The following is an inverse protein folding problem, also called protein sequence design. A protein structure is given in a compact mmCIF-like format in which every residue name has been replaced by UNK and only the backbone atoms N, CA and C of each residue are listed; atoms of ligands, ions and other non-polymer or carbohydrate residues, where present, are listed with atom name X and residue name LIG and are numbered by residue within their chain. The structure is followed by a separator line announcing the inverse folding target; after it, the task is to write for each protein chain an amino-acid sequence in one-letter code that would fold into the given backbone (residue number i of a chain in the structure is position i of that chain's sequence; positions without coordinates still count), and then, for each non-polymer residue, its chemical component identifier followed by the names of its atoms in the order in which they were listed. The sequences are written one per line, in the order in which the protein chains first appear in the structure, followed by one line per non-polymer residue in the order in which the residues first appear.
data_IF_104058926876
#
_entry.id   IF_104058926876
#
_cell.length_a   1.000
_cell.length_b   1.000
_cell.length_c   1.000
_cell.angle_alpha   90.00
_cell.angle_beta   90.00
_cell.angle_gamma   90.00
#
_symmetry.space_group_name_H-M   'P 1'
#
loop_
_entity.id
_entity.type
_entity.pdbx_description
1 polymer ?
#
# COMPACT_ATOMS: atom_id res chain seq x y z
N UNK A 1 8.86 58.71 36.31
CA UNK A 1 8.08 57.65 36.64
C UNK A 1 7.22 57.04 35.75
N UNK A 2 7.78 55.51 35.55
CA UNK A 2 6.92 54.73 34.65
C UNK A 2 6.57 53.95 34.85
N UNK A 3 5.15 53.64 34.79
CA UNK A 3 4.11 52.61 35.62
C UNK A 3 4.19 51.16 35.41
N UNK A 4 4.77 50.46 35.22
CA UNK A 4 4.69 48.95 34.97
C UNK A 4 3.39 48.07 34.87
N UNK A 5 2.10 48.45 34.32
CA UNK A 5 1.01 47.56 34.11
C UNK A 5 0.79 46.22 34.45
N UNK A 6 0.56 45.49 34.78
CA UNK A 6 0.85 43.89 34.86
C UNK A 6 -0.22 43.78 34.70
N UNK A 7 -0.16 42.43 33.57
CA UNK A 7 -1.60 42.30 32.99
C UNK A 7 -1.67 40.47 33.63
N UNK A 8 -2.84 40.41 34.90
CA UNK A 8 -2.50 38.96 34.86
C UNK A 8 -3.38 38.28 33.80
N UNK A 9 -3.09 37.75 33.44
CA UNK A 9 -3.83 36.68 32.54
C UNK A 9 -4.31 35.17 33.07
N UNK A 10 -5.64 35.51 33.70
CA UNK A 10 -6.10 34.22 33.96
C UNK A 10 -5.81 32.72 33.60
N UNK A 11 -4.41 31.65 34.30
CA UNK A 11 -4.55 30.67 32.94
C UNK A 11 -5.44 29.87 32.79
N UNK A 12 -6.16 29.87 33.69
CA UNK A 12 -7.66 28.79 33.97
C UNK A 12 -8.21 29.26 31.88
N UNK A 13 -8.58 30.79 31.64
CA UNK A 13 -8.94 31.11 30.87
C UNK A 13 -8.30 30.56 29.51
N UNK A 14 -7.22 30.65 29.67
CA UNK A 14 -6.45 30.02 28.15
C UNK A 14 -6.58 28.79 28.13
N UNK A 15 -6.29 27.97 29.45
CA UNK A 15 -6.63 26.48 29.27
C UNK A 15 -7.85 26.03 28.24
N UNK A 16 -9.06 26.56 28.64
CA UNK A 16 -10.13 26.51 28.19
C UNK A 16 -10.38 26.81 26.70
N UNK A 17 -9.71 28.26 26.60
CA UNK A 17 -9.87 28.82 24.70
C UNK A 17 -8.51 27.54 24.15
N UNK A 18 -7.55 27.03 24.87
CA UNK A 18 -6.82 26.07 24.20
C UNK A 18 -7.35 24.74 24.00
N UNK A 19 -7.76 24.24 25.00
CA UNK A 19 -8.66 22.96 24.75
C UNK A 19 -10.26 23.24 23.09
N UNK A 20 -10.63 24.11 22.90
CA UNK A 20 -11.56 24.64 22.36
C UNK A 20 -10.97 24.65 21.05
N UNK A 21 -10.07 25.10 20.77
CA UNK A 21 -9.17 25.40 19.37
C UNK A 21 -9.02 24.05 18.74
N UNK A 22 -8.04 23.30 19.95
CA UNK A 22 -7.34 21.66 19.50
C UNK A 22 -8.90 20.58 19.70
N UNK A 23 -10.41 21.08 20.50
CA UNK A 23 -11.47 20.29 19.46
C UNK A 23 -11.63 20.70 18.37
N UNK A 24 -12.10 21.74 17.76
CA UNK A 24 -12.49 22.27 16.69
C UNK A 24 -11.36 21.61 15.52
N UNK A 25 -10.24 21.72 15.55
CA UNK A 25 -9.25 21.33 14.71
C UNK A 25 -9.05 19.49 14.37
N UNK A 26 -9.73 19.05 15.52
CA UNK A 26 -9.55 17.55 15.52
C UNK A 26 -11.38 17.73 14.56
N UNK A 27 -12.34 18.13 14.93
CA UNK A 27 -13.41 17.50 14.19
C UNK A 27 -13.51 18.23 12.80
N UNK A 28 -12.25 19.18 12.43
CA UNK A 28 -12.32 19.81 11.07
C UNK A 28 -11.40 18.68 10.36
N UNK A 29 -10.66 18.17 11.13
CA UNK A 29 -9.62 17.21 10.53
C UNK A 29 -10.43 15.77 10.16
N UNK A 30 -11.76 15.27 11.22
CA UNK A 30 -12.55 14.69 10.98
C UNK A 30 -13.34 14.17 9.60
N UNK A 31 -13.79 15.85 9.58
CA UNK A 31 -14.78 16.09 8.46
C UNK A 31 -13.99 16.37 7.06
N UNK A 32 -12.68 16.63 7.01
CA UNK A 32 -11.45 16.17 5.65
C UNK A 32 -11.17 15.34 5.27
N UNK A 33 -10.94 14.11 6.23
CA UNK A 33 -10.78 12.57 6.25
C UNK A 33 -11.84 12.31 5.47
N UNK A 34 -13.27 12.23 6.15
CA UNK A 34 -14.19 11.45 5.61
C UNK A 34 -14.45 12.30 3.92
N UNK A 35 -14.34 13.57 3.73
CA UNK A 35 -14.45 14.25 2.13
C UNK A 35 -13.15 13.58 1.34
N UNK A 36 -12.17 13.48 1.91
CA UNK A 36 -11.47 12.75 1.04
C UNK A 36 -11.74 11.39 0.73
N UNK A 37 -12.34 10.78 1.52
CA UNK A 37 -12.38 9.07 1.60
C UNK A 37 -13.67 9.29 0.18
N UNK A 38 -14.73 9.73 0.42
CA UNK A 38 -16.00 10.30 -0.68
C UNK A 38 -15.33 10.70 -2.22
N UNK A 39 -14.63 11.23 -1.88
CA UNK A 39 -13.95 12.04 -3.13
C UNK A 39 -12.91 10.76 -3.80
N UNK A 40 -12.14 10.15 -2.53
CA UNK A 40 -11.28 8.31 -3.21
C UNK A 40 -12.67 7.37 -3.94
N UNK A 41 -13.53 7.10 -3.18
CA UNK A 41 -14.50 6.32 -3.37
C UNK A 41 -14.68 6.70 -5.01
N UNK A 42 -15.67 7.80 -5.45
CA UNK A 42 -15.99 8.65 -6.53
C UNK A 42 -14.84 8.81 -7.68
N UNK A 43 -13.32 8.42 -7.44
CA UNK A 43 -12.89 8.87 -8.33
C UNK A 43 -12.45 7.38 -8.58
N UNK A 44 -12.58 6.50 -7.56
CA UNK A 44 -12.72 4.88 -8.13
C UNK A 44 -13.50 4.49 -8.76
N UNK A 45 -14.73 4.61 -8.48
CA UNK A 45 -15.60 4.31 -9.50
C UNK A 45 -15.66 4.68 -11.26
N UNK A 46 -15.01 5.93 -11.27
CA UNK A 46 -14.87 6.73 -12.21
C UNK A 46 -13.89 5.95 -13.10
N UNK A 47 -12.81 5.62 -12.53
CA UNK A 47 -11.75 5.09 -12.94
C UNK A 47 -11.96 3.51 -13.15
N UNK A 48 -12.67 2.94 -12.67
CA UNK A 48 -12.99 1.21 -13.05
C UNK A 48 -14.17 1.15 -13.96
N UNK A 49 -14.94 2.26 -14.16
CA UNK A 49 -15.51 2.56 -15.39
C UNK A 49 -15.01 2.72 -16.46
N UNK A 50 -13.90 3.45 -16.87
CA UNK A 50 -13.49 4.00 -17.79
C UNK A 50 -12.32 2.63 -17.99
N UNK A 51 -11.85 1.91 -16.92
CA UNK A 51 -11.11 0.91 -16.99
C UNK A 51 -11.76 -0.55 -17.96
N UNK A 52 -12.95 -0.67 -17.83
CA UNK A 52 -14.19 -1.54 -18.75
C UNK A 52 -13.52 -1.53 -20.45
N UNK A 53 -13.10 0.21 -21.13
CA UNK A 53 -13.88 0.19 -22.39
C UNK A 53 -12.33 0.30 -23.20
N UNK A 54 -11.06 -0.23 -22.93
CA UNK A 54 -10.12 -0.17 -23.29
C UNK A 54 -9.46 -1.13 -23.97
N UNK A 55 -8.98 -1.66 -25.46
CA UNK A 55 -8.19 -2.87 -25.84
C UNK A 55 -6.90 -3.15 -25.78
N UNK A 56 -5.88 -2.58 -24.99
CA UNK A 56 -4.44 -2.50 -25.14
C UNK A 56 -3.98 -3.22 -24.30
N UNK A 57 -5.11 -4.27 -23.08
CA UNK A 57 -4.65 -5.19 -22.09
C UNK A 57 -5.03 -6.65 -22.39
N UNK A 58 -4.03 -7.44 -21.51
CA UNK A 58 -4.38 -8.71 -21.72
C UNK A 58 -5.67 -8.79 -20.60
N UNK A 59 -6.85 -9.64 -20.91
CA UNK A 59 -7.87 -9.09 -20.03
C UNK A 59 -7.76 -10.20 -18.95
N UNK A 60 -6.74 -10.77 -18.65
CA UNK A 60 -6.60 -11.90 -17.45
C UNK A 60 -5.90 -10.53 -16.61
N UNK A 61 -5.12 -9.96 -17.03
CA UNK A 61 -4.40 -8.98 -16.01
C UNK A 61 -5.46 -7.73 -15.13
N UNK A 62 -6.28 -7.23 -16.06
CA UNK A 62 -7.38 -6.28 -16.06
C UNK A 62 -7.93 -7.23 -15.07
N UNK A 63 -8.34 -8.24 -15.54
CA UNK A 63 -9.36 -8.92 -14.40
C UNK A 63 -8.84 -9.21 -12.87
N UNK A 64 -7.36 -9.77 -12.44
CA UNK A 64 -6.55 -10.14 -11.36
C UNK A 64 -6.56 -8.48 -10.64
N UNK A 65 -6.55 -7.60 -11.64
CA UNK A 65 -5.91 -5.73 -10.84
C UNK A 65 -7.64 -5.61 -10.31
N UNK A 66 -8.37 -5.87 -10.96
CA UNK A 66 -9.93 -5.45 -10.90
C UNK A 66 -10.19 -6.44 -9.59
N UNK A 67 -9.73 -7.44 -9.50
CA UNK A 67 -10.42 -8.33 -8.23
C UNK A 67 -9.64 -7.89 -7.02
N UNK A 68 -8.48 -7.75 -7.56
CA UNK A 68 -7.55 -6.81 -5.94
C UNK A 68 -8.14 -5.94 -5.74
N UNK A 69 -8.35 -4.60 -6.42
CA UNK A 69 -9.04 -3.58 -6.13
C UNK A 69 -10.60 -3.67 -5.27
N UNK A 70 -11.59 -4.54 -6.30
CA UNK A 70 -12.85 -4.32 -5.25
C UNK A 70 -12.61 -4.83 -3.95
N UNK A 71 -11.56 -6.16 -3.47
CA UNK A 71 -11.28 -6.41 -2.54
C UNK A 71 -10.83 -5.99 -1.57
N UNK A 72 -10.28 -4.90 -1.71
CA UNK A 72 -9.65 -3.93 -1.17
C UNK A 72 -10.60 -2.63 -0.60
N UNK A 73 -11.32 -2.16 -1.57
CA UNK A 73 -12.24 -1.23 -1.54
C UNK A 73 -13.01 -1.12 0.09
N UNK A 74 -13.17 -2.35 0.60
CA UNK A 74 -14.05 -2.04 1.85
C UNK A 74 -12.73 -2.08 2.68
N UNK A 75 -11.52 -2.93 2.75
CA UNK A 75 -10.46 -3.73 4.06
C UNK A 75 -9.66 -2.47 3.97
N UNK A 76 -9.08 -1.91 2.83
CA UNK A 76 -7.64 -0.98 2.84
C UNK A 76 -7.92 -0.08 1.65
N UNK A 77 -8.45 1.13 1.75
CA UNK A 77 -8.50 2.16 0.84
C UNK A 77 -7.11 2.60 0.22
N UNK A 78 -6.62 2.70 1.07
CA UNK A 78 -4.88 3.04 0.71
C UNK A 78 -4.64 2.04 -0.39
N UNK A 79 -4.64 0.85 0.16
CA UNK A 79 -4.41 -0.37 -1.11
C UNK A 79 -5.20 -0.52 -2.00
N UNK A 80 -6.61 -0.31 -2.18
CA UNK A 80 -7.27 -0.21 -3.20
C UNK A 80 -6.70 1.18 -4.33
N UNK A 81 -6.61 2.28 -3.61
CA UNK A 81 -6.42 3.25 -4.31
C UNK A 81 -4.90 3.02 -5.31
N UNK A 82 -3.84 2.56 -4.63
CA UNK A 82 -2.65 2.37 -5.33
C UNK A 82 -3.04 1.05 -6.32
N UNK A 83 -3.60 0.24 -6.02
CA UNK A 83 -3.64 -0.47 -6.87
C UNK A 83 -4.62 0.03 -8.46
N UNK A 84 -5.12 0.41 -8.11
CA UNK A 84 -5.97 1.42 -9.13
C UNK A 84 -4.89 2.25 -9.59
N UNK A 85 -4.36 3.02 -9.29
CA UNK A 85 -2.99 3.84 -9.61
C UNK A 85 -2.08 3.14 -10.61
N UNK A 86 -1.77 1.54 -9.95
CA UNK A 86 -0.35 0.64 -10.73
C UNK A 86 -1.32 0.58 -12.07
N UNK A 87 -2.85 -0.22 -12.37
CA UNK A 87 -3.49 -0.02 -13.49
C UNK A 87 -3.47 0.79 -14.29
N UNK A 88 -3.71 2.83 -14.21
CA UNK A 88 -3.55 3.30 -14.88
C UNK A 88 -2.47 3.01 -15.44
N UNK A 89 -1.15 3.42 -14.67
CA UNK A 89 -0.06 3.48 -15.47
C UNK A 89 0.26 2.16 -16.37
N UNK A 90 0.13 1.45 -16.12
CA UNK A 90 -0.20 -0.19 -16.68
C UNK A 90 -0.75 -0.05 -18.04
N UNK A 91 -1.36 0.91 -18.19
CA UNK A 91 -2.25 1.25 -19.71
C UNK A 91 -2.32 2.11 -20.34
N UNK A 92 -1.49 3.19 -19.84
CA UNK A 92 -0.57 4.08 -20.73
C UNK A 92 0.13 3.63 -20.95
N UNK A 93 1.02 2.37 -20.55
CA UNK A 93 2.00 1.96 -21.40
C UNK A 93 3.81 1.98 -20.13
N UNK A 94 3.82 2.53 -18.97
CA UNK A 94 4.31 2.83 -17.93
C UNK A 94 4.22 1.75 -16.89
N UNK A 95 4.69 1.01 -17.52
CA UNK A 95 4.95 -0.26 -16.85
C UNK A 95 5.89 -0.61 -15.20
N UNK A 96 6.60 -0.28 -15.94
CA UNK A 96 7.89 0.18 -14.42
C UNK A 96 6.85 0.77 -13.36
N UNK A 97 6.40 2.06 -13.78
CA UNK A 97 5.78 2.63 -12.72
C UNK A 97 4.41 1.97 -12.01
N UNK A 98 4.07 0.82 -12.70
CA UNK A 98 2.69 0.37 -12.55
C UNK A 98 3.57 -0.67 -11.51
N UNK A 99 4.71 -1.60 -11.66
CA UNK A 99 5.61 -2.22 -10.65
C UNK A 99 6.09 -1.75 -9.74
N UNK A 100 6.65 -0.82 -9.67
CA UNK A 100 6.80 0.52 -8.57
C UNK A 100 5.51 0.55 -7.65
N UNK A 101 4.50 0.83 -8.17
CA UNK A 101 3.60 1.11 -7.05
C UNK A 101 2.95 -0.32 -6.48
N UNK A 102 3.16 -1.47 -7.02
CA UNK A 102 2.72 -2.91 -6.38
C UNK A 102 3.58 -3.20 -5.46
N UNK A 103 5.03 -2.60 -5.88
CA UNK A 103 6.14 -3.07 -4.41
C UNK A 103 5.64 -2.25 -3.08
N UNK A 104 5.58 -0.65 -3.35
CA UNK A 104 4.71 -0.41 -2.37
C UNK A 104 3.85 -0.40 -1.65
N UNK A 105 2.64 -1.00 -2.41
CA UNK A 105 1.33 -1.92 -1.67
C UNK A 105 2.12 -2.61 -0.93
N UNK A 106 3.22 -3.83 -1.82
CA UNK A 106 4.04 -4.65 -0.31
C UNK A 106 4.30 -4.89 0.49
N UNK A 107 5.00 -3.64 0.54
CA UNK A 107 5.84 -2.98 1.77
C UNK A 107 4.99 -2.44 2.68
N UNK A 108 3.31 -1.85 2.21
CA UNK A 108 2.57 -0.95 3.08
C UNK A 108 1.58 -2.33 3.98
N UNK A 109 1.67 -3.32 3.08
CA UNK A 109 0.40 -4.51 3.30
C UNK A 109 1.84 -4.95 4.57
N UNK A 110 3.13 -5.42 4.80
CA UNK A 110 4.09 -5.92 5.45
C UNK A 110 4.41 -5.50 6.87
N UNK A 111 4.54 -3.81 6.15
CA UNK A 111 4.59 -2.96 7.66
C UNK A 111 3.36 -2.85 8.40
N UNK A 112 2.04 -2.97 7.95
CA UNK A 112 0.76 -2.86 8.72
C UNK A 112 0.72 -4.64 9.40
N UNK A 113 1.25 -5.54 8.99
CA UNK A 113 1.10 -6.67 9.72
C UNK A 113 2.28 -6.73 10.93
N UNK A 114 3.65 -5.86 10.85
CA UNK A 114 4.66 -6.25 11.68
C UNK A 114 4.82 -5.15 12.27
N UNK A 115 4.59 -4.19 11.94
CA UNK A 115 5.18 -2.48 12.98
C UNK A 115 4.82 -2.93 14.52
N UNK A 116 4.36 -3.27 15.05
CA UNK A 116 3.54 -3.21 15.81
C UNK A 116 4.46 -5.18 16.71
N UNK A 117 4.55 -5.59 15.92
CA UNK A 117 5.49 -6.97 16.41
C UNK A 117 6.69 -6.95 16.89
N UNK A 118 6.70 -7.35 18.11
CA UNK A 118 8.20 -7.41 19.05
C UNK A 118 9.04 -8.08 18.43
N UNK A 119 8.25 -9.70 18.01
CA UNK A 119 8.97 -10.50 17.78
C UNK A 119 9.67 -10.13 16.64
N UNK A 120 9.28 -9.78 15.66
CA UNK A 120 9.97 -9.26 14.57
C UNK A 120 10.97 -8.00 14.74
N UNK A 121 10.84 -7.05 15.68
CA UNK A 121 11.63 -6.20 16.02
C UNK A 121 13.19 -7.04 16.53
N UNK A 122 12.79 -7.99 17.82
CA UNK A 122 14.04 -8.60 17.74
C UNK A 122 14.94 -9.36 17.08
N UNK A 123 13.94 -9.90 15.82
CA UNK A 123 14.58 -10.79 14.95
C UNK A 123 15.65 -9.92 13.84
N UNK A 124 15.16 -8.44 13.83
CA UNK A 124 15.67 -7.80 12.79
C UNK A 124 17.19 -7.03 13.44
N UNK A 125 16.84 -6.84 14.73
CA UNK A 125 18.02 -7.11 15.78
C UNK A 125 19.03 -7.87 16.16
N UNK A 126 18.71 -8.86 16.16
CA UNK A 126 19.64 -10.41 15.86
C UNK A 126 20.04 -10.52 14.81
N UNK A 127 19.68 -10.07 13.68
CA UNK A 127 20.09 -10.04 12.06
C UNK A 127 20.60 -9.37 11.78
N UNK A 128 20.88 -7.99 12.25
CA UNK A 128 21.43 -6.56 12.04
C UNK A 128 20.45 -6.23 10.18
N UNK A 129 19.35 -6.89 10.41
CA UNK A 129 18.75 -6.11 9.42
C UNK A 129 17.51 -4.99 9.21
N UNK A 130 17.29 -4.27 8.47
CA UNK A 130 16.46 -3.02 8.72
C UNK A 130 15.43 -3.33 8.92
N UNK A 131 14.53 -2.14 9.08
CA UNK A 131 12.50 -2.40 8.86
C UNK A 131 12.45 -2.15 7.90
N UNK A 132 12.50 -2.53 6.14
CA UNK A 132 12.64 -2.52 4.86
C UNK A 132 11.55 -3.47 4.24
N UNK A 133 11.28 -3.65 3.14
CA UNK A 133 10.45 -4.49 2.34
C UNK A 133 11.32 -6.14 2.36
N UNK A 134 13.09 -5.68 2.49
CA UNK A 134 13.66 -7.38 2.40
C UNK A 134 14.14 -7.68 4.07
N UNK A 135 14.26 -7.22 4.51
CA UNK A 135 13.72 -7.45 6.07
C UNK A 135 12.40 -8.31 6.75
N UNK A 136 11.34 -7.42 6.17
CA UNK A 136 9.77 -8.06 5.65
C UNK A 136 9.49 -8.99 5.52
N UNK A 137 10.07 -9.15 4.01
CA UNK A 137 10.25 -10.75 3.46
C UNK A 137 11.00 -11.66 3.99
N UNK A 138 12.39 -11.21 4.62
CA UNK A 138 12.63 -12.19 5.46
C UNK A 138 12.59 -13.22 6.49
N UNK A 139 11.89 -12.36 7.13
CA UNK A 139 10.72 -12.57 8.48
C UNK A 139 10.19 -13.31 8.07
N UNK A 140 9.13 -13.20 6.83
CA UNK A 140 8.01 -14.14 6.39
C UNK A 140 8.41 -15.46 6.24
N UNK A 141 9.27 -15.40 5.50
CA UNK A 141 10.61 -16.58 5.37
C UNK A 141 10.60 -17.29 6.48
N UNK A 142 11.45 -16.87 7.54
CA UNK A 142 11.69 -17.13 8.47
C UNK A 142 10.67 -17.81 9.18
N UNK A 143 9.01 -17.13 9.39
CA UNK A 143 8.26 -17.52 9.91
C UNK A 143 7.66 -18.58 8.96
N UNK A 144 8.20 -19.47 8.04
CA UNK A 144 7.13 -20.31 6.87
C UNK A 144 6.21 -19.73 6.14
N UNK A 145 6.00 -18.30 6.51
CA UNK A 145 4.82 -17.88 6.18
C UNK A 145 4.81 -17.56 4.30
N UNK A 146 6.18 -17.48 3.61
CA UNK A 146 6.38 -17.78 2.38
C UNK A 146 7.35 -18.58 2.45
N UNK A 147 7.48 -19.23 1.23
CA UNK A 147 8.75 -20.54 0.59
C UNK A 147 10.12 -19.87 0.07
N UNK A 148 10.77 -20.68 -0.31
CA UNK A 148 11.93 -19.80 -0.99
C UNK A 148 11.75 -19.57 -2.32
N UNK A 149 11.28 -19.91 -2.81
CA UNK A 149 10.85 -19.37 -4.30
C UNK A 149 9.94 -18.18 -4.29
N UNK A 150 8.44 -18.04 -3.25
CA UNK A 150 8.13 -17.00 -3.17
C UNK A 150 8.87 -15.72 -2.62
N UNK A 151 9.73 -16.36 -1.78
CA UNK A 151 10.98 -15.22 -0.98
C UNK A 151 11.67 -14.40 -2.43
N UNK A 152 12.39 -15.22 -3.55
CA UNK A 152 13.06 -14.76 -3.96
C UNK A 152 12.27 -13.98 -5.51
N UNK A 153 11.31 -14.98 -5.64
CA UNK A 153 10.39 -14.11 -6.86
C UNK A 153 10.11 -12.43 -6.44
N UNK A 154 10.03 -12.76 -4.76
CA UNK A 154 9.18 -11.52 -4.13
C UNK A 154 10.26 -10.19 -4.28
N UNK A 155 11.55 -10.69 -4.43
CA UNK A 155 13.44 -9.97 -4.33
C UNK A 155 13.48 -9.54 -5.66
N UNK A 156 13.15 -10.44 -6.58
CA UNK A 156 13.14 -9.83 -8.05
C UNK A 156 11.87 -8.98 -8.79
N UNK A 157 11.02 -8.55 -8.03
CA UNK A 157 10.14 -7.38 -8.57
C UNK A 157 10.93 -6.38 -8.00
N UNK A 158 11.19 -6.19 -6.68
CA UNK A 158 12.48 -5.02 -6.08
C UNK A 158 13.47 -5.22 -6.55
N UNK A 159 13.86 -5.73 -7.28
CA UNK A 159 15.50 -5.76 -8.34
C UNK A 159 15.11 -4.84 -9.53
N UNK A 160 13.48 -5.30 -10.40
CA UNK A 160 13.18 -4.55 -11.64
C UNK A 160 13.02 -2.89 -10.86
N UNK A 161 12.99 -2.73 -10.22
CA UNK A 161 11.87 -1.27 -9.43
C UNK A 161 13.66 -0.19 -9.30
N UNK A 162 14.76 -1.32 -8.74
CA UNK A 162 15.93 -0.08 -8.16
C UNK A 162 16.82 -0.37 -9.40
N UNK A 163 16.68 -0.93 -10.65
CA UNK A 163 17.06 -0.74 -11.82
C UNK A 163 16.68 0.46 -12.70
N UNK A 164 15.30 1.03 -12.29
CA UNK A 164 14.75 2.57 -13.12
C UNK A 164 15.14 3.53 -12.16
N UNK A 165 15.50 3.75 -10.93
CA UNK A 165 16.02 4.40 -10.37
C UNK A 165 17.12 5.03 -10.75
N UNK A 166 18.13 4.82 -11.39
CA UNK A 166 19.62 4.92 -11.90
C UNK A 166 19.38 5.02 -13.45
N UNK A 167 18.58 4.80 -14.02
CA UNK A 167 18.51 4.50 -15.73
C UNK A 167 18.30 5.30 -16.36
N UNK A 168 17.53 6.79 -16.74
CA UNK A 168 16.80 7.69 -16.87
C UNK A 168 16.14 7.41 -18.33
N UNK A 169 16.63 6.30 -19.18
CA UNK A 169 16.09 6.13 -20.48
C UNK A 169 15.47 4.49 -20.17
N UNK A 170 15.06 3.53 -19.15
CA UNK A 170 15.06 2.32 -19.42
C UNK A 170 13.94 1.95 -19.98
N UNK A 171 13.62 1.62 -20.71
CA UNK A 171 12.53 0.76 -21.20
C UNK A 171 12.83 -0.71 -20.47
N UNK A 172 11.23 -0.92 -19.72
CA UNK A 172 11.72 -2.62 -19.23
C UNK A 172 11.76 -3.71 -20.71
N UNK A 173 11.88 -4.56 -20.67
CA UNK A 173 12.25 -5.52 -21.52
C UNK A 173 10.72 -6.43 -21.49
N UNK A 174 9.53 -6.34 -22.31
CA UNK A 174 8.04 -6.81 -22.11
C UNK A 174 7.89 -7.67 -21.60
N UNK A 175 8.73 -8.80 -21.29
CA UNK A 175 8.74 -10.01 -20.57
C UNK A 175 8.82 -9.89 -19.39
N UNK A 176 10.38 -8.92 -18.83
CA UNK A 176 10.64 -8.68 -17.61
C UNK A 176 9.19 -7.98 -16.98
N UNK A 177 8.77 -6.87 -17.94
CA UNK A 177 7.53 -6.14 -17.39
C UNK A 177 5.94 -7.21 -17.26
N UNK A 178 5.97 -8.03 -17.87
CA UNK A 178 4.88 -8.58 -17.87
C UNK A 178 4.65 -9.51 -16.67
N UNK A 179 6.21 -10.31 -16.50
CA UNK A 179 6.24 -11.12 -15.38
C UNK A 179 6.80 -10.80 -13.95
N UNK A 180 7.02 -9.04 -14.04
CA UNK A 180 7.04 -7.98 -12.57
C UNK A 180 5.83 -8.02 -12.41
N UNK A 181 4.08 -7.39 -13.00
CA UNK A 181 3.30 -7.45 -12.98
C UNK A 181 2.29 -8.48 -12.34
N UNK A 182 2.65 -9.66 -13.12
CA UNK A 182 2.21 -10.55 -12.34
C UNK A 182 2.61 -11.05 -11.05
N UNK A 183 4.10 -10.98 -11.23
CA UNK A 183 4.82 -11.29 -9.71
C UNK A 183 4.11 -10.40 -8.94
N UNK A 184 3.76 -9.26 -8.91
CA UNK A 184 3.21 -8.25 -7.80
C UNK A 184 1.97 -8.42 -7.45
N UNK A 185 1.02 -9.07 -8.50
CA UNK A 185 -0.32 -8.88 -8.08
C UNK A 185 -0.34 -10.14 -7.45
N UNK A 186 0.61 -11.35 -7.74
CA UNK A 186 0.41 -12.90 -7.13
C UNK A 186 1.24 -12.27 -5.34
N UNK A 187 1.98 -11.57 -5.28
CA UNK A 187 2.93 -10.91 -3.89
C UNK A 187 1.78 -10.56 -2.96
N UNK A 188 1.13 -9.41 -3.49
CA UNK A 188 0.16 -8.62 -2.87
C UNK A 188 -1.37 -9.37 -2.99
N UNK A 189 -1.58 -10.59 -3.18
CA UNK A 189 -2.52 -11.69 -2.78
C UNK A 189 -2.15 -12.51 -1.62
N UNK A 190 -0.74 -13.22 -1.52
CA UNK A 190 -0.40 -13.88 -1.08
C UNK A 190 -0.51 -13.08 0.28
N UNK A 191 0.22 -12.08 0.47
CA UNK A 191 0.64 -10.66 1.36
C UNK A 191 -1.15 -10.71 2.10
N UNK A 192 -2.12 -9.89 1.49
CA UNK A 192 -3.02 -10.02 2.05
C UNK A 192 -3.86 -10.83 2.75
N UNK A 193 -3.25 -12.45 2.36
CA UNK A 193 -3.89 -13.54 3.58
C UNK A 193 -3.47 -13.47 4.69
N UNK A 194 -2.01 -12.63 4.98
CA UNK A 194 -1.42 -13.25 5.67
C UNK A 194 -1.80 -11.51 7.07
N UNK A 195 -2.00 -10.53 6.23
CA UNK A 195 -2.38 -9.07 6.78
C UNK A 195 -3.96 -9.60 7.57
N UNK A 196 -5.06 -10.38 6.55
CA UNK A 196 -6.45 -9.90 6.75
C UNK A 196 -6.83 -11.31 7.03
N UNK A 197 -6.32 -12.28 7.79
CA UNK A 197 -6.71 -13.50 7.60
C UNK A 197 -8.20 -13.73 7.90
N UNK A 198 -9.04 -12.63 8.24
CA UNK A 198 -10.76 -13.17 8.46
C UNK A 198 -11.60 -12.16 7.82
N UNK A 199 -10.91 -11.75 6.54
CA UNK A 199 -12.05 -11.47 5.45
C UNK A 199 -12.05 -12.38 4.39
N UNK A 200 -13.37 -12.89 4.86
CA UNK A 200 -13.66 -14.77 3.61
C UNK A 200 -13.41 -14.13 1.97
N UNK A 201 -13.88 -12.23 2.12
CA UNK A 201 -14.01 -12.13 0.43
C UNK A 201 -12.53 -12.11 -0.42
N UNK A 202 -11.50 -11.78 0.76
CA UNK A 202 -10.11 -12.01 -0.24
C UNK A 202 -9.57 -13.17 -0.12
N UNK A 203 -10.66 -14.06 0.32
CA UNK A 203 -10.30 -15.67 0.53
C UNK A 203 -10.33 -16.26 -0.86
N UNK A 204 -11.46 -15.50 -1.15
CA UNK A 204 -12.26 -16.72 -2.58
C UNK A 204 -11.52 -16.59 -3.42
N UNK A 205 -10.10 -17.18 -3.73
CA UNK A 205 -9.58 -16.99 -5.24
C UNK A 205 -9.28 -18.91 -4.81
N UNK A 206 -9.25 -19.34 -6.28
CA UNK A 206 -8.90 -21.17 -6.72
C UNK A 206 -7.74 -21.55 -6.27
N UNK A 207 -7.07 -21.86 -5.26
CA UNK A 207 -6.02 -22.67 -5.21
C UNK A 207 -6.28 -23.70 -5.94
N UNK A 208 -6.85 -23.73 -7.00
CA UNK A 208 -6.76 -25.59 -7.76
C UNK A 208 -6.30 -24.59 -9.16
N UNK A 209 -5.18 -24.77 -8.93
CA UNK A 209 -4.39 -25.63 -10.31
C UNK A 209 -4.10 -27.16 -10.23
N UNK A 210 -5.46 -27.50 -10.04
CA UNK A 210 -5.07 -28.92 -10.33
C UNK A 210 -4.69 -29.29 -11.66
N UNK A 211 -3.14 -29.97 -11.21
CA UNK A 211 -2.43 -31.00 -12.45
C UNK A 211 -2.27 -30.46 -13.83
#
# INVERSE_FOLDING_TARGET
MATKVTFKVNSTAVLIIGALILFYLYLENLKSKEKIRELQEDKLKLMLDALKNNDSLSDELRRQFSKLIVSFQKVDNTVSNELMQALQLYQIGQVENAIEDLVKIMEHLLKKHYEHSDGFKAWLKEQKKRFDLHGMLGFCKHEKKINDVEYNFFLAIKAIRNKEDHEVDYQIDPFLGASGLIAGIGAIFKLATLVYPSDNDIALLPTTVGL
#
